data_IF_177745505141
#
_entry.id   IF_177745505141
#
_cell.length_a   1.000
_cell.length_b   1.000
_cell.length_c   1.000
_cell.angle_alpha   90.00
_cell.angle_beta   90.00
_cell.angle_gamma   90.00
#
_symmetry.space_group_name_H-M   'P 1'
#
loop_
_entity.id
_entity.type
_entity.pdbx_description
1 polymer ?
#
# COMPACT_ATOMS: atom_id res chain seq x y z
N UNK A 1 43.67 57.11 -18.87
CA UNK A 1 44.85 57.20 -18.87
C UNK A 1 45.85 56.28 -18.22
N UNK A 2 45.59 54.88 -18.10
CA UNK A 2 47.66 54.52 -17.51
C UNK A 2 47.30 53.78 -16.45
N UNK A 3 47.53 52.75 -15.79
CA UNK A 3 48.17 51.20 -16.34
C UNK A 3 48.16 50.33 -15.80
N UNK A 4 47.49 49.28 -16.21
CA UNK A 4 48.63 47.57 -15.63
C UNK A 4 49.76 47.43 -15.02
N UNK A 5 49.90 46.45 -14.26
CA UNK A 5 50.15 45.16 -14.38
C UNK A 5 50.42 44.54 -12.67
N UNK A 6 49.66 43.15 -12.50
CA UNK A 6 49.73 42.00 -12.61
C UNK A 6 50.63 41.53 -11.17
N UNK A 7 50.80 40.06 -10.90
CA UNK A 7 50.90 39.06 -10.05
C UNK A 7 50.27 39.16 -9.00
N UNK A 8 50.12 38.09 -8.22
CA UNK A 8 50.07 36.45 -8.56
C UNK A 8 49.53 35.28 -7.68
N UNK A 9 48.91 34.06 -8.11
CA UNK A 9 48.56 33.37 -8.10
C UNK A 9 47.85 32.80 -5.94
N UNK A 10 47.74 31.21 -6.65
CA UNK A 10 46.92 29.90 -5.32
C UNK A 10 45.87 30.38 -4.84
N UNK A 11 45.23 29.04 -5.26
CA UNK A 11 43.66 28.28 -4.53
C UNK A 11 42.79 28.06 -5.05
N UNK A 12 42.92 26.64 -5.79
CA UNK A 12 42.72 25.65 -5.27
C UNK A 12 41.04 25.39 -5.44
N UNK A 13 40.65 24.45 -6.80
CA UNK A 13 39.37 23.59 -6.64
C UNK A 13 38.85 22.84 -5.64
N UNK A 14 37.41 23.81 -5.45
CA UNK A 14 37.00 22.71 -4.92
C UNK A 14 35.59 22.61 -5.49
N UNK A 15 36.18 21.87 -6.37
CA UNK A 15 34.67 20.87 -6.64
C UNK A 15 33.33 20.16 -5.36
N UNK A 16 32.63 20.63 -4.85
CA UNK A 16 31.98 20.08 -4.19
C UNK A 16 31.31 18.64 -4.61
N UNK A 17 31.85 17.93 -4.38
CA UNK A 17 31.52 16.44 -4.18
C UNK A 17 30.62 16.26 -3.28
N UNK A 18 29.17 16.60 -3.39
CA UNK A 18 28.12 15.79 -2.60
C UNK A 18 28.40 14.71 -2.52
N UNK A 19 28.91 14.19 -1.55
CA UNK A 19 28.87 12.76 -0.79
C UNK A 19 27.39 12.62 -0.24
N UNK A 20 26.50 12.01 -1.46
CA UNK A 20 25.25 11.57 -1.03
C UNK A 20 25.56 10.91 -0.18
N UNK A 21 25.13 10.95 1.39
CA UNK A 21 25.27 9.69 2.50
C UNK A 21 23.66 8.90 2.11
N UNK A 22 23.80 8.44 1.11
CA UNK A 22 22.40 7.96 0.87
C UNK A 22 22.57 6.43 1.50
N UNK A 23 22.36 6.86 3.04
CA UNK A 23 22.11 5.48 3.69
C UNK A 23 21.06 4.55 2.79
N UNK A 24 21.60 3.25 2.60
CA UNK A 24 20.85 2.35 1.48
C UNK A 24 19.35 2.32 1.97
N UNK A 25 18.34 2.35 0.66
CA UNK A 25 16.76 2.22 1.58
C UNK A 25 16.85 0.88 2.34
N UNK A 26 16.33 0.87 3.26
CA UNK A 26 15.97 -0.62 3.17
C UNK A 26 15.55 -1.66 2.62
N UNK A 27 15.80 -2.49 2.18
CA UNK A 27 15.46 -2.98 0.84
C UNK A 27 13.96 -3.92 1.55
N UNK A 28 12.90 -3.24 0.38
CA UNK A 28 11.44 -3.85 0.96
C UNK A 28 11.94 -5.34 0.83
N UNK A 29 10.95 -5.71 1.75
CA UNK A 29 10.75 -7.27 2.22
C UNK A 29 9.87 -7.94 0.74
N UNK A 30 11.17 -9.38 0.56
CA UNK A 30 10.20 -10.01 -0.75
C UNK A 30 8.65 -10.37 0.06
N UNK A 31 8.11 -9.88 -0.91
CA UNK A 31 6.49 -10.21 -0.49
C UNK A 31 6.09 -11.49 0.08
N UNK A 32 5.50 -11.59 0.86
CA UNK A 32 5.17 -13.40 1.54
C UNK A 32 4.14 -13.85 0.82
N UNK A 33 3.64 -15.12 1.31
CA UNK A 33 2.66 -16.13 0.37
C UNK A 33 1.48 -15.33 1.10
N UNK A 34 1.48 -14.74 2.10
CA UNK A 34 -0.02 -14.56 2.82
C UNK A 34 0.02 -12.75 2.26
N UNK A 35 0.74 -11.98 1.99
CA UNK A 35 0.87 -10.84 0.85
C UNK A 35 0.45 -10.59 0.25
N UNK A 36 1.33 -12.03 -0.85
CA UNK A 36 0.87 -11.81 -2.77
C UNK A 36 -0.66 -12.62 -1.99
N UNK A 37 -0.69 -14.02 -1.51
CA UNK A 37 -2.24 -14.36 -2.06
C UNK A 37 -3.64 -13.41 -1.51
N UNK A 38 -3.37 -12.71 -0.54
CA UNK A 38 -4.32 -11.67 -0.35
C UNK A 38 -4.24 -10.90 -1.40
N UNK A 39 -3.58 -10.09 -1.74
CA UNK A 39 -3.39 -9.27 -2.61
C UNK A 39 -4.23 -10.10 -4.06
N UNK A 40 -3.82 -10.96 -4.57
CA UNK A 40 -4.38 -11.97 -5.67
C UNK A 40 -5.97 -11.66 -5.49
N UNK A 41 -6.05 -12.10 -4.38
CA UNK A 41 -7.52 -12.68 -4.00
C UNK A 41 -8.47 -11.32 -4.04
N UNK A 42 -7.66 -9.95 -3.30
CA UNK A 42 -8.36 -9.15 -3.17
C UNK A 42 -8.37 -8.37 -4.71
N UNK A 43 -7.70 -8.69 -5.68
CA UNK A 43 -8.17 -8.02 -7.03
C UNK A 43 -8.99 -8.64 -7.76
N UNK A 44 -9.35 -10.08 -7.89
CA UNK A 44 -10.23 -10.42 -8.61
C UNK A 44 -11.59 -10.49 -7.09
N UNK A 45 -11.47 -9.92 -6.30
CA UNK A 45 -12.88 -9.33 -5.79
C UNK A 45 -13.24 -8.32 -6.11
N UNK A 46 -12.25 -7.04 -6.65
CA UNK A 46 -12.67 -5.99 -7.10
C UNK A 46 -12.94 -6.03 -8.35
N UNK A 47 -12.02 -6.79 -9.55
CA UNK A 47 -12.63 -7.06 -11.07
C UNK A 47 -14.34 -7.51 -11.12
N UNK A 48 -14.12 -7.96 -9.79
CA UNK A 48 -15.90 -8.64 -10.23
C UNK A 48 -16.85 -8.04 -9.12
N UNK A 49 -16.50 -6.83 -8.76
CA UNK A 49 -16.62 -5.73 -7.87
C UNK A 49 -17.37 -6.43 -6.88
N UNK A 50 -17.37 -7.29 -6.72
CA UNK A 50 -17.81 -8.38 -5.03
C UNK A 50 -17.31 -7.57 -3.83
N UNK A 51 -18.65 -6.52 -3.35
CA UNK A 51 -18.77 -6.28 -1.71
C UNK A 51 -18.99 -6.92 -0.66
N UNK A 52 -19.13 -7.96 -1.18
CA UNK A 52 -19.65 -9.04 0.02
C UNK A 52 -18.81 -9.04 1.26
N UNK A 53 -19.33 -9.30 2.57
CA UNK A 53 -18.80 -9.02 3.60
C UNK A 53 -17.58 -10.34 3.47
N UNK A 54 -18.41 -11.68 3.19
CA UNK A 54 -18.21 -12.47 3.74
C UNK A 54 -16.57 -13.15 2.85
N UNK A 55 -16.94 -12.76 1.47
CA UNK A 55 -15.54 -12.84 0.30
C UNK A 55 -14.55 -12.03 0.92
N UNK A 56 -14.82 -10.64 1.37
CA UNK A 56 -14.00 -10.05 1.93
C UNK A 56 -12.85 -10.53 3.46
N UNK A 57 -13.45 -10.96 3.88
CA UNK A 57 -13.52 -11.11 5.47
C UNK A 57 -11.88 -12.40 4.62
N UNK A 58 -12.34 -13.36 3.63
CA UNK A 58 -11.44 -14.18 3.31
C UNK A 58 -10.16 -13.62 3.02
N UNK A 59 -10.01 -12.94 2.17
CA UNK A 59 -9.15 -12.35 1.35
C UNK A 59 -8.24 -11.08 2.51
N UNK A 60 -8.99 -10.04 3.03
CA UNK A 60 -8.52 -9.11 4.25
C UNK A 60 -7.43 -10.41 5.52
N UNK A 61 -8.15 -11.43 5.92
CA UNK A 61 -7.89 -12.15 6.68
C UNK A 61 -6.46 -12.78 6.29
N UNK A 62 -5.86 -12.86 4.99
CA UNK A 62 -4.83 -13.19 4.36
C UNK A 62 -3.74 -12.07 4.44
N UNK A 63 -4.55 -11.22 4.28
CA UNK A 63 -3.49 -10.02 4.01
C UNK A 63 -2.93 -9.66 5.36
N UNK A 64 -3.83 -9.59 6.39
CA UNK A 64 -3.54 -9.13 7.83
C UNK A 64 -2.07 -9.88 8.30
N UNK A 65 -2.07 -11.28 7.58
CA UNK A 65 -0.80 -12.06 7.95
C UNK A 65 0.33 -11.46 7.41
N UNK A 66 0.02 -10.69 6.40
CA UNK A 66 1.59 -10.27 5.32
C UNK A 66 2.73 -9.74 6.31
N UNK A 67 4.19 -10.04 6.13
CA UNK A 67 4.93 -9.03 6.89
C UNK A 67 5.09 -7.80 6.33
N UNK A 68 4.31 -7.48 5.20
CA UNK A 68 4.38 -6.29 4.45
C UNK A 68 3.44 -5.38 5.94
N UNK A 69 3.94 -4.39 6.23
CA UNK A 69 3.60 -3.72 7.29
C UNK A 69 1.72 -2.84 6.63
N UNK A 70 2.44 -1.92 5.21
CA UNK A 70 1.17 -1.59 4.68
C UNK A 70 -0.21 -2.43 4.64
N UNK A 71 0.09 -3.93 3.94
CA UNK A 71 -0.54 -4.94 3.42
C UNK A 71 -1.24 -5.44 4.61
N UNK A 72 -0.73 -5.76 5.64
CA UNK A 72 -1.19 -6.25 7.09
C UNK A 72 -2.04 -4.59 7.79
N UNK A 73 -1.72 -3.81 7.34
CA UNK A 73 -2.40 -2.68 8.40
C UNK A 73 -3.72 -2.15 7.30
N UNK A 74 -3.90 -2.09 6.20
CA UNK A 74 -4.87 -1.84 4.95
C UNK A 74 -5.87 -3.37 5.31
N UNK A 75 -4.89 -5.00 5.29
CA UNK A 75 -5.63 -5.69 5.60
C UNK A 75 -7.08 -5.50 6.75
N UNK A 76 -6.17 -5.25 7.97
CA UNK A 76 -7.12 -4.85 9.35
C UNK A 76 -7.84 -3.84 9.24
N UNK A 77 -7.91 -3.08 8.26
CA UNK A 77 -9.14 -1.80 7.77
C UNK A 77 -10.24 -2.69 6.92
N UNK A 78 -9.77 -3.69 6.04
CA UNK A 78 -10.62 -4.17 5.35
C UNK A 78 -11.69 -5.47 6.06
N UNK A 79 -10.87 -6.23 6.99
CA UNK A 79 -11.42 -7.13 8.05
C UNK A 79 -12.37 -5.97 9.08
N UNK A 80 -12.08 -4.65 9.49
CA UNK A 80 -13.15 -4.22 10.41
C UNK A 80 -14.24 -3.59 9.62
N UNK A 81 -13.96 -2.85 8.11
CA UNK A 81 -15.51 -2.88 7.52
C UNK A 81 -16.00 -4.01 6.98
N UNK A 82 -15.56 -4.99 6.57
CA UNK A 82 -16.36 -6.63 6.51
C UNK A 82 -17.20 -6.84 7.57
N UNK A 83 -16.47 -6.71 8.76
CA UNK A 83 -16.88 -7.70 10.20
C UNK A 83 -18.68 -6.46 10.53
N UNK A 84 -18.33 -5.21 10.49
CA UNK A 84 -19.37 -4.07 10.66
C UNK A 84 -20.28 -4.65 9.50
N UNK A 85 -20.14 -4.83 8.52
CA UNK A 85 -20.93 -5.41 7.66
C UNK A 85 -21.71 -6.71 7.59
N UNK A 86 -21.15 -7.82 8.25
CA UNK A 86 -21.48 -8.76 8.55
C UNK A 86 -22.41 -8.68 9.73
N UNK A 87 -21.90 -8.10 10.92
CA UNK A 87 -22.53 -7.92 12.02
C UNK A 87 -24.05 -7.19 12.00
N UNK A 88 -24.18 -6.46 11.18
CA UNK A 88 -25.31 -5.66 10.95
C UNK A 88 -26.03 -6.86 10.03
N UNK A 89 -25.58 -7.34 8.88
CA UNK A 89 -26.39 -8.57 8.26
C UNK A 89 -27.32 -9.12 9.27
N UNK A 90 -26.32 -9.79 10.00
CA UNK A 90 -26.54 -10.90 10.97
C UNK A 90 -27.76 -10.58 11.70
N UNK A 91 -27.51 -9.26 12.75
CA UNK A 91 -28.16 -8.46 13.60
C UNK A 91 -29.47 -8.01 12.74
N UNK A 92 -29.51 -8.00 11.94
CA UNK A 92 -30.98 -7.84 11.21
C UNK A 92 -31.63 -8.92 10.29
N UNK A 93 -30.85 -10.06 10.95
CA UNK A 93 -31.27 -11.43 10.09
C UNK A 93 -31.93 -10.98 8.27
N UNK A 94 -30.77 -10.47 7.66
CA UNK A 94 -30.44 -10.31 6.32
C UNK A 94 -31.37 -9.06 5.66
N UNK A 95 -32.26 -8.31 6.75
CA UNK A 95 -33.46 -7.19 6.22
C UNK A 95 -32.62 -5.94 6.09
N UNK A 96 -31.63 -6.01 6.55
CA UNK A 96 -30.45 -4.33 6.56
C UNK A 96 -30.35 -4.24 5.37
N UNK A 97 -30.59 -2.85 4.83
CA UNK A 97 -30.09 -2.43 4.18
C UNK A 97 -28.26 -1.78 3.67
N UNK A 98 -27.70 -2.92 3.58
CA UNK A 98 -26.35 -2.74 3.41
C UNK A 98 -25.01 -1.92 2.95
N UNK A 99 -25.88 -0.74 1.47
CA UNK A 99 -25.35 -0.34 0.72
C UNK A 99 -24.08 0.62 1.66
N UNK A 100 -24.45 0.78 2.62
CA UNK A 100 -23.23 1.78 3.39
C UNK A 100 -22.18 1.07 3.46
N UNK A 101 -22.42 0.06 3.88
CA UNK A 101 -21.06 -0.92 4.78
C UNK A 101 -20.61 -1.70 3.19
N UNK A 102 -21.11 -1.67 1.96
CA UNK A 102 -20.74 -2.13 0.73
C UNK A 102 -19.12 -0.71 1.04
N UNK A 103 -20.38 0.16 0.60
CA UNK A 103 -19.28 1.42 0.68
C UNK A 103 -17.56 1.25 1.20
N UNK A 104 -17.58 1.05 2.76
CA UNK A 104 -16.85 1.25 3.53
C UNK A 104 -16.23 0.37 3.00
N UNK A 105 -16.62 -0.94 2.41
CA UNK A 105 -15.74 -2.08 2.18
C UNK A 105 -15.15 -1.69 0.70
N UNK A 106 -16.00 -1.38 -0.24
CA UNK A 106 -15.24 -0.36 -1.57
C UNK A 106 -13.97 0.19 -0.88
N UNK A 107 -14.34 1.53 -0.03
CA UNK A 107 -13.40 2.33 0.48
C UNK A 107 -11.79 1.16 0.70
N UNK A 108 -12.10 0.68 2.03
CA UNK A 108 -10.91 -0.88 1.94
C UNK A 108 -10.42 -1.62 1.04
N UNK A 109 -11.12 -1.95 0.47
CA UNK A 109 -10.74 -2.53 -0.71
C UNK A 109 -9.42 -1.27 -1.61
N UNK A 110 -10.27 -0.22 -2.56
CA UNK A 110 -8.76 0.58 -2.67
C UNK A 110 -8.23 0.60 -1.82
N UNK A 111 -7.87 0.88 -0.41
CA UNK A 111 -6.41 0.64 0.34
C UNK A 111 -5.44 0.03 0.05
N UNK A 112 -6.08 -1.33 0.44
CA UNK A 112 -5.40 -2.90 0.56
C UNK A 112 -4.94 -2.26 -0.75
N UNK A 113 -5.94 -2.21 -2.06
CA UNK A 113 -5.17 -2.59 -3.40
C UNK A 113 -3.82 -1.66 -3.57
N UNK A 114 -3.92 -0.02 -2.96
CA UNK A 114 -2.59 0.60 -3.25
C UNK A 114 -1.33 0.09 -2.28
N UNK A 115 -1.73 -0.70 -1.25
CA UNK A 115 -0.67 -1.08 -0.42
C UNK A 115 -0.21 -2.54 -1.26
N UNK A 116 -1.01 -3.36 -1.85
CA UNK A 116 -0.87 -4.25 -2.86
C UNK A 116 0.16 -4.22 -3.84
N UNK A 117 -0.24 -2.98 -4.44
CA UNK A 117 0.41 -1.79 -5.82
C UNK A 117 1.45 -1.53 -5.52
N UNK A 118 1.91 -1.06 -3.75
CA UNK A 118 2.94 -0.87 -3.60
C UNK A 118 4.21 -1.76 -3.01
N UNK A 119 3.48 -3.17 -2.71
CA UNK A 119 4.46 -3.92 -2.93
C UNK A 119 5.01 -5.09 -3.70
N UNK A 120 3.81 -5.14 -4.57
CA UNK A 120 3.85 -5.88 -6.27
C UNK A 120 4.01 -5.60 -7.15
N UNK A 121 4.02 -4.33 -7.16
CA UNK A 121 4.18 -3.52 -8.35
C UNK A 121 2.82 -3.58 -9.26
N UNK A 122 2.45 -3.04 -10.21
CA UNK A 122 1.34 -3.18 -11.13
C UNK A 122 0.90 -4.29 -11.51
N UNK A 123 -0.56 -4.75 -11.67
CA UNK A 123 -1.11 -5.55 -11.78
C UNK A 123 -0.85 -5.82 -13.28
N UNK A 124 -1.14 -7.51 -13.57
CA UNK A 124 -1.21 -8.48 -13.21
C UNK A 124 -0.32 -8.99 -12.10
N UNK A 125 -1.18 -9.87 -10.81
CA UNK A 125 -0.06 -10.09 -9.91
C UNK A 125 -0.71 -11.49 -10.12
N UNK A 126 0.41 -12.80 -10.44
CA UNK A 126 0.43 -14.02 -9.80
C UNK A 126 0.94 -14.94 -8.69
#
# INVERSE_FOLDING_TARGET
MIRSFAASLLGATLLLAACSDAKPEPSRPSPDAYGRGGCVRLAQLVEKNDRFYSSNLTAASRAVRSSDPAVSAAGKQLVLAAKEAGDLDVGSHGKADLTQAEAGIADAQQKLMTACRDLLGEQPWS
#
